data_IF_904249858441
#
_entry.id   IF_904249858441
#
_cell.length_a   1.000
_cell.length_b   1.000
_cell.length_c   1.000
_cell.angle_alpha   90.00
_cell.angle_beta   90.00
_cell.angle_gamma   90.00
#
_symmetry.space_group_name_H-M   'P 1'
#
loop_
_entity.id
_entity.type
_entity.pdbx_description
1 polymer ?
#
# COMPACT_ATOMS: atom_id res chain seq x y z
N UNK A 1 25.86 8.81 10.94
CA UNK A 1 25.16 7.87 11.00
C UNK A 1 23.74 7.66 11.21
N UNK A 2 23.02 8.87 11.17
CA UNK A 2 21.41 9.19 10.59
C UNK A 2 21.13 8.96 9.62
N UNK A 3 21.99 9.21 8.41
CA UNK A 3 21.44 9.15 6.48
C UNK A 3 21.24 7.67 6.23
N UNK A 4 22.09 7.06 6.92
CA UNK A 4 21.67 5.49 6.82
C UNK A 4 20.57 5.11 6.54
N UNK A 5 19.61 5.35 7.69
CA UNK A 5 18.49 4.73 8.24
C UNK A 5 17.79 5.73 7.64
N UNK A 6 17.64 6.64 6.66
CA UNK A 6 16.22 7.83 6.47
C UNK A 6 16.18 7.21 4.57
N UNK A 7 17.56 6.94 3.95
CA UNK A 7 17.70 6.18 2.31
C UNK A 7 16.75 4.76 2.68
N UNK A 8 16.74 3.57 3.03
CA UNK A 8 15.81 2.47 2.86
C UNK A 8 14.39 2.89 3.34
N UNK A 9 14.57 3.40 4.62
CA UNK A 9 12.73 3.98 4.84
C UNK A 9 12.31 4.46 3.72
N UNK A 10 12.77 5.94 3.02
CA UNK A 10 12.44 6.50 1.73
C UNK A 10 12.35 5.89 0.21
N UNK A 11 12.82 4.31 0.32
CA UNK A 11 13.04 3.55 -0.75
C UNK A 11 11.54 2.63 -0.34
N UNK A 12 11.66 2.22 0.60
CA UNK A 12 10.48 1.69 0.72
C UNK A 12 9.30 2.44 0.58
N UNK A 13 9.07 3.39 1.35
CA UNK A 13 7.84 4.24 1.20
C UNK A 13 7.52 4.70 -0.61
N UNK A 14 8.71 4.92 -1.01
CA UNK A 14 8.39 5.55 -2.40
C UNK A 14 7.91 4.11 -3.25
N UNK A 15 8.52 3.07 -2.98
CA UNK A 15 8.05 1.98 -3.79
C UNK A 15 6.59 1.40 -3.59
N UNK A 16 5.93 1.60 -2.00
CA UNK A 16 4.60 1.73 -1.61
C UNK A 16 3.94 2.85 -2.54
N UNK A 17 4.32 3.51 -2.69
CA UNK A 17 3.70 4.70 -3.01
C UNK A 17 3.44 4.82 -4.77
N UNK A 18 4.34 4.11 -5.45
CA UNK A 18 4.53 3.46 -7.28
C UNK A 18 3.49 2.59 -7.03
N UNK A 19 3.15 2.06 -6.39
CA UNK A 19 1.83 0.88 -6.32
C UNK A 19 0.57 1.54 -6.22
N UNK A 20 0.55 2.41 -5.40
CA UNK A 20 -0.61 3.30 -5.80
C UNK A 20 -0.98 4.19 -6.73
N UNK A 21 0.33 4.80 -7.28
CA UNK A 21 0.18 5.34 -8.40
C UNK A 21 -0.21 4.48 -9.66
N UNK A 22 0.15 3.16 -9.93
CA UNK A 22 0.13 2.21 -10.67
C UNK A 22 -1.71 1.94 -10.61
N UNK A 23 -2.33 1.82 -9.54
CA UNK A 23 -3.84 1.31 -8.93
C UNK A 23 -4.33 3.01 -9.76
N UNK A 24 -3.82 4.16 -9.37
CA UNK A 24 -4.63 4.85 -10.26
C UNK A 24 -4.64 5.00 -11.58
N UNK A 25 -3.91 4.88 -12.11
CA UNK A 25 -3.54 4.60 -13.72
C UNK A 25 -4.53 3.43 -13.86
N UNK A 26 -4.84 2.69 -13.42
CA UNK A 26 -5.52 1.52 -13.90
C UNK A 26 -7.02 2.23 -13.39
N UNK A 27 -7.38 3.16 -12.45
CA UNK A 27 -8.81 3.56 -11.92
C UNK A 27 -8.93 4.60 -13.66
N UNK A 28 -8.22 5.41 -13.46
CA UNK A 28 -7.91 6.64 -14.67
C UNK A 28 -8.55 5.53 -16.29
N UNK A 29 -8.02 4.62 -16.16
CA UNK A 29 -8.60 3.78 -17.78
C UNK A 29 -10.38 3.52 -17.63
N UNK A 30 -11.00 3.52 -16.00
CA UNK A 30 -12.53 3.02 -16.32
C UNK A 30 -13.37 4.21 -16.95
N UNK A 31 -14.47 3.30 -17.42
CA UNK A 31 -15.28 4.72 -17.86
C UNK A 31 -16.14 6.03 -16.56
N UNK A 32 -16.19 7.13 -17.40
CA UNK A 32 -16.68 7.69 -15.85
C UNK A 32 -17.53 7.81 -15.00
N UNK A 33 -18.86 6.60 -15.35
CA UNK A 33 -19.88 6.17 -14.63
C UNK A 33 -19.53 5.19 -13.43
N UNK A 34 -18.01 4.40 -13.12
CA UNK A 34 -17.86 3.60 -12.60
C UNK A 34 -16.36 4.44 -11.74
N UNK A 35 -16.16 5.30 -12.00
CA UNK A 35 -15.06 5.64 -11.36
C UNK A 35 -15.40 6.31 -10.00
N UNK A 36 -14.32 6.05 -8.88
CA UNK A 36 -14.95 6.63 -7.66
C UNK A 36 -14.58 8.01 -7.41
N UNK A 37 -15.27 8.38 -6.90
CA UNK A 37 -15.55 10.06 -6.53
C UNK A 37 -13.93 10.62 -5.70
N UNK A 38 -13.20 11.71 -6.40
CA UNK A 38 -11.84 11.86 -6.46
C UNK A 38 -12.23 13.04 -4.98
N UNK A 39 -13.39 13.59 -5.24
CA UNK A 39 -13.52 14.55 -4.12
C UNK A 39 -13.78 14.08 -2.66
N UNK A 40 -13.61 12.68 -2.35
CA UNK A 40 -14.18 11.84 -1.45
C UNK A 40 -12.99 11.85 -0.71
N UNK A 41 -12.90 12.14 0.67
CA UNK A 41 -11.10 12.40 1.60
C UNK A 41 -11.14 10.98 1.80
N UNK A 42 -11.85 9.87 1.77
CA UNK A 42 -11.70 8.60 1.82
C UNK A 42 -10.85 7.83 0.51
N UNK A 43 -11.07 8.25 -0.37
CA UNK A 43 -10.20 7.74 -1.32
C UNK A 43 -9.19 8.53 -1.37
N UNK A 44 -8.27 9.47 -0.56
CA UNK A 44 -7.17 10.08 -0.30
C UNK A 44 -6.68 9.01 0.86
N UNK A 45 -7.08 8.58 1.63
CA UNK A 45 -6.57 7.80 2.58
C UNK A 45 -5.30 6.88 2.32
N UNK A 46 -5.95 6.12 1.95
CA UNK A 46 -4.84 4.73 1.11
C UNK A 46 -3.37 4.89 0.29
N UNK A 47 -3.56 6.14 -0.11
CA UNK A 47 -2.56 7.00 -0.89
C UNK A 47 -1.73 7.46 -0.02
N UNK A 48 -1.75 7.87 1.52
CA UNK A 48 -1.19 8.09 2.50
C UNK A 48 -0.71 7.18 3.46
N UNK A 49 -1.61 6.24 3.58
CA UNK A 49 -1.18 5.20 4.74
C UNK A 49 -0.79 4.19 4.14
N UNK A 50 -1.04 3.93 2.78
CA UNK A 50 0.09 2.29 2.06
C UNK A 50 1.32 2.85 2.12
N UNK A 51 1.66 4.21 1.49
CA UNK A 51 3.24 4.59 1.75
C UNK A 51 4.15 4.58 2.98
N UNK A 52 3.32 5.14 3.99
CA UNK A 52 3.76 4.77 5.42
C UNK A 52 3.90 3.73 6.28
N UNK A 53 2.69 2.90 5.76
CA UNK A 53 3.27 1.27 5.99
C UNK A 53 4.06 0.39 5.40
N UNK A 54 4.73 1.08 4.45
CA UNK A 54 5.57 0.50 3.61
C UNK A 54 7.20 0.97 3.89
N UNK A 55 7.06 2.36 4.63
CA UNK A 55 8.59 3.05 5.68
C UNK A 55 8.19 2.39 6.96
N UNK A 56 7.22 2.28 7.62
CA UNK A 56 7.17 1.83 8.75
C UNK A 56 7.72 0.28 8.82
N UNK A 57 7.36 -0.61 7.59
CA UNK A 57 7.81 -1.74 7.78
C UNK A 57 9.48 -1.70 7.92
N UNK A 58 10.27 -1.31 6.90
CA UNK A 58 11.43 -1.13 6.36
C UNK A 58 12.20 -0.04 8.00
N UNK A 59 11.18 0.65 8.96
CA UNK A 59 11.70 1.11 10.47
C UNK A 59 11.83 0.09 11.12
N UNK A 60 11.09 -1.10 11.09
CA UNK A 60 10.75 -1.96 12.30
C UNK A 60 12.08 -3.41 11.30
N UNK A 61 12.49 -2.92 10.19
CA UNK A 61 13.43 -4.15 9.84
C UNK A 61 14.71 -3.60 10.66
N UNK A 62 14.74 -2.37 10.41
CA UNK A 62 16.12 -1.19 10.61
C UNK A 62 15.93 -1.48 12.74
N UNK A 63 15.31 -1.72 12.97
CA UNK A 63 15.17 -1.68 14.76
C UNK A 63 15.58 -3.19 15.17
N UNK A 64 15.42 -4.18 14.06
CA UNK A 64 15.62 -5.59 14.18
C UNK A 64 16.83 -5.96 14.40
N UNK A 65 17.65 -5.06 13.88
CA UNK A 65 19.66 -5.23 13.47
C UNK A 65 19.49 -5.18 12.46
N UNK A 66 18.74 -5.42 11.14
CA UNK A 66 19.16 -5.62 10.28
C UNK A 66 19.68 -5.28 8.77
N UNK A 67 20.58 -4.99 8.34
CA UNK A 67 21.17 -4.03 7.37
C UNK A 67 20.29 -4.40 6.19
N UNK A 68 19.57 -3.19 5.71
CA UNK A 68 18.29 -3.35 4.76
C UNK A 68 19.62 -2.79 3.64
N UNK A 69 19.96 -3.32 2.07
CA UNK A 69 19.79 -2.71 0.87
C UNK A 69 18.95 -1.61 0.37
N UNK A 70 18.76 -1.10 -0.25
CA UNK A 70 18.50 -0.41 -1.03
C UNK A 70 17.07 -1.08 -2.06
N UNK A 71 17.65 -2.27 -2.50
CA UNK A 71 17.06 -3.02 -3.58
C UNK A 71 16.01 -4.32 -2.23
N UNK A 72 16.73 -4.17 -1.08
CA UNK A 72 15.76 -4.53 -0.22
C UNK A 72 14.26 -4.14 0.33
N UNK A 73 14.85 -2.93 0.68
CA UNK A 73 13.78 -1.94 1.27
C UNK A 73 12.85 -1.49 0.15
N UNK A 74 13.24 -1.82 -1.43
CA UNK A 74 11.74 -1.55 -2.18
C UNK A 74 10.94 -2.97 -2.65
N UNK A 75 11.96 -4.03 -1.92
CA UNK A 75 10.67 -5.01 -2.32
C UNK A 75 9.74 -4.98 -0.96
N UNK A 76 10.29 -4.86 0.25
CA UNK A 76 9.80 -4.50 1.11
C UNK A 76 8.61 -3.52 0.71
N UNK A 77 8.80 -2.39 0.91
CA UNK A 77 7.94 -1.07 -0.39
C UNK A 77 7.07 -2.12 -0.79
N UNK A 78 7.27 -2.33 -1.67
CA UNK A 78 6.47 -3.33 -3.07
C UNK A 78 5.31 -4.40 -2.16
N UNK A 79 5.58 -4.59 -1.61
CA UNK A 79 4.97 -6.22 -0.73
C UNK A 79 3.80 -5.15 0.03
N UNK A 80 4.18 -4.69 0.95
CA UNK A 80 3.66 -4.09 2.55
C UNK A 80 2.10 -3.47 2.13
N UNK A 81 1.77 -3.22 0.60
CA UNK A 81 0.30 -2.72 0.58
C UNK A 81 -0.62 -4.12 0.21
N UNK A 82 -0.02 -5.17 -0.36
CA UNK A 82 -0.55 -5.67 -0.75
C UNK A 82 -1.19 -6.88 0.60
N UNK A 83 -0.11 -7.13 1.30
CA UNK A 83 0.18 -7.88 2.69
C UNK A 83 -0.92 -7.01 3.31
N UNK A 84 -0.98 -5.99 3.39
CA UNK A 84 -1.73 -4.85 4.15
C UNK A 84 -3.56 -5.43 3.35
N UNK A 85 -3.34 -5.32 2.35
CA UNK A 85 -5.12 -5.58 1.35
C UNK A 85 -5.71 -7.01 1.89
N UNK A 86 -4.20 -8.01 1.71
CA UNK A 86 -4.87 -9.34 2.04
C UNK A 86 -5.16 -9.56 3.07
N UNK A 87 -4.64 -8.75 4.58
CA UNK A 87 -5.03 -8.85 5.80
C UNK A 87 -6.59 -8.75 6.13
N UNK A 88 -6.62 -7.46 5.38
CA UNK A 88 -8.14 -6.35 5.39
C UNK A 88 -9.30 -7.27 4.79
N UNK A 89 -8.88 -8.11 3.99
CA UNK A 89 -10.16 -9.03 3.09
C UNK A 89 -9.93 -10.27 3.95
N UNK A 90 -9.23 -10.51 4.47
CA UNK A 90 -9.84 -11.96 5.85
C UNK A 90 -10.48 -11.41 6.44
N UNK A 91 -10.53 -10.19 7.11
CA UNK A 91 -11.12 -9.57 8.21
C UNK A 91 -12.59 -9.10 7.89
N UNK A 92 -12.71 -8.99 6.25
CA UNK A 92 -14.16 -8.36 5.88
C UNK A 92 -14.99 -9.56 5.98
N UNK A 93 -16.40 -9.70 6.69
CA UNK A 93 -17.03 -10.21 6.33
C UNK A 93 -17.47 -10.77 5.01
N UNK A 94 -17.30 -11.73 4.48
CA UNK A 94 -17.62 -11.86 2.76
C UNK A 94 -19.46 -11.95 3.18
N UNK A 95 -19.94 -10.72 2.55
CA UNK A 95 -21.65 -10.60 2.05
C UNK A 95 -21.90 -11.86 1.28
N UNK A 96 -22.51 -12.78 1.76
CA UNK A 96 -23.40 -13.75 0.89
C UNK A 96 -24.82 -13.03 0.47
N UNK A 97 -24.36 -12.88 -1.02
CA UNK A 97 -25.45 -12.34 -1.81
C UNK A 97 -26.30 -13.92 -2.21
N UNK A 98 -27.15 -14.31 -1.46
CA UNK A 98 -28.00 -15.37 -1.50
C UNK A 98 -28.58 -15.47 -3.19
N UNK A 99 -28.71 -14.55 -3.83
CA UNK A 99 -28.52 -15.06 -5.72
C UNK A 99 -30.41 -14.65 -5.51
N UNK A 100 -30.64 -14.01 -6.43
CA UNK A 100 -32.33 -13.95 -6.39
C UNK A 100 -32.84 -15.18 -7.51
N UNK A 101 -32.95 -16.10 -5.99
CA UNK A 101 -33.69 -17.32 -6.35
C UNK A 101 -33.56 -18.28 -5.23
N UNK A 102 -34.03 -18.03 -3.85
CA UNK A 102 -34.45 -18.18 -2.54
C UNK A 102 -35.64 -17.70 -2.55
#
# INVERSE_FOLDING_TARGET
>A
MEEFLWAPILWASASALCVKMLEMAEIYKLPKLQRPDVTEVWYWIPYLVLPLAGGFLAFIHLQSGQKLSPFLALNIGLTAPLVLRSAIERFSPKVIDPGEGA
#
